data_IF_681828083146
#
_entry.id   IF_681828083146
#
_cell.length_a   1.000
_cell.length_b   1.000
_cell.length_c   1.000
_cell.angle_alpha   90.00
_cell.angle_beta   90.00
_cell.angle_gamma   90.00
#
_symmetry.space_group_name_H-M   'P 1'
#
loop_
_entity.id
_entity.type
_entity.pdbx_description
1 polymer ?
#
# COMPACT_ATOMS: atom_id res chain seq x y z
N UNK A 1 -20.91 10.82 -65.65
CA UNK A 1 -20.66 10.15 -64.94
C UNK A 1 -20.12 8.84 -65.45
N UNK A 2 -19.11 7.84 -65.13
CA UNK A 2 -18.61 6.23 -65.14
C UNK A 2 -17.99 6.19 -63.93
N UNK A 3 -18.45 5.11 -63.40
CA UNK A 3 -18.44 4.38 -62.37
C UNK A 3 -17.33 3.07 -62.60
N UNK A 4 -16.10 3.24 -62.22
CA UNK A 4 -15.91 1.81 -62.53
C UNK A 4 -15.74 0.39 -61.59
N UNK A 5 -15.99 -0.51 -61.83
CA UNK A 5 -16.53 -2.00 -61.03
C UNK A 5 -15.85 -2.36 -59.98
N UNK A 6 -16.35 -3.01 -58.89
CA UNK A 6 -16.53 -3.52 -57.60
C UNK A 6 -15.71 -4.84 -58.34
N UNK A 7 -14.16 -5.39 -57.70
CA UNK A 7 -14.35 -6.57 -58.12
C UNK A 7 -14.11 -7.63 -56.77
N UNK A 8 -14.76 -8.02 -57.00
CA UNK A 8 -15.17 -9.61 -56.01
C UNK A 8 -13.86 -9.90 -55.96
N UNK A 9 -13.54 -9.71 -54.33
CA UNK A 9 -12.10 -10.89 -54.09
C UNK A 9 -12.88 -11.75 -53.22
N UNK A 10 -13.06 -13.14 -53.97
CA UNK A 10 -13.42 -14.15 -53.09
C UNK A 10 -12.08 -14.69 -52.35
N UNK A 11 -12.35 -14.45 -50.72
CA UNK A 11 -11.92 -15.32 -50.12
C UNK A 11 -11.86 -16.55 -49.61
N UNK A 12 -10.86 -17.66 -50.24
CA UNK A 12 -10.81 -18.75 -50.45
C UNK A 12 -10.90 -18.77 -48.87
N UNK A 13 -11.53 -19.80 -47.86
CA UNK A 13 -11.69 -20.09 -46.12
C UNK A 13 -11.02 -21.52 -46.27
N UNK A 14 -9.97 -21.33 -45.42
CA UNK A 14 -9.26 -22.40 -45.27
C UNK A 14 -9.91 -23.88 -44.47
N UNK A 15 -10.57 -24.97 -44.62
CA UNK A 15 -10.85 -25.63 -44.10
C UNK A 15 -9.86 -26.17 -42.98
N UNK A 16 -10.12 -26.27 -41.62
CA UNK A 16 -9.31 -26.56 -40.13
C UNK A 16 -10.15 -27.95 -40.52
N UNK A 17 -9.23 -28.98 -40.63
CA UNK A 17 -10.11 -30.41 -39.53
C UNK A 17 -10.28 -30.22 -38.01
N UNK A 18 -11.86 -30.07 -37.75
CA UNK A 18 -12.18 -30.17 -36.44
C UNK A 18 -11.76 -31.51 -35.85
N UNK A 19 -10.45 -31.74 -35.04
CA UNK A 19 -10.02 -32.76 -34.14
C UNK A 19 -11.16 -33.07 -33.08
N UNK A 20 -12.08 -34.19 -32.95
CA UNK A 20 -12.77 -34.56 -32.23
C UNK A 20 -12.13 -35.18 -31.29
N UNK A 21 -12.22 -33.99 -29.80
CA UNK A 21 -11.77 -35.30 -28.40
C UNK A 21 -12.41 -36.35 -28.33
N UNK A 22 -11.83 -37.40 -28.36
CA UNK A 22 -12.14 -38.93 -28.10
C UNK A 22 -12.81 -39.15 -26.92
N UNK A 23 -13.49 -39.82 -26.49
CA UNK A 23 -15.03 -40.75 -25.50
C UNK A 23 -13.78 -40.91 -24.39
N UNK A 24 -14.34 -40.83 -23.21
CA UNK A 24 -13.70 -41.19 -22.34
C UNK A 24 -12.83 -42.37 -22.07
N UNK A 25 -12.08 -41.77 -20.85
CA UNK A 25 -10.92 -42.98 -19.82
C UNK A 25 -11.52 -43.00 -18.31
N UNK A 26 -12.67 -44.06 -18.06
CA UNK A 26 -12.85 -44.58 -16.23
C UNK A 26 -11.92 -44.10 -15.74
N UNK A 27 -11.69 -43.52 -14.58
CA UNK A 27 -11.08 -43.62 -13.11
C UNK A 27 -11.03 -44.43 -12.41
N UNK A 28 -10.16 -44.85 -11.88
CA UNK A 28 -10.27 -46.15 -11.14
C UNK A 28 -10.99 -45.74 -9.70
N UNK A 29 -11.75 -46.38 -9.56
CA UNK A 29 -12.96 -47.11 -8.40
C UNK A 29 -11.60 -47.34 -7.08
N UNK A 30 -10.89 -46.37 -6.16
CA UNK A 30 -11.20 -46.56 -5.30
C UNK A 30 -11.68 -46.89 -4.13
N UNK A 31 -11.33 -47.74 -3.17
CA UNK A 31 -12.31 -48.47 -2.79
C UNK A 31 -12.57 -47.64 -1.45
N UNK A 32 -13.64 -47.91 -1.06
CA UNK A 32 -14.35 -47.49 0.40
C UNK A 32 -13.26 -48.06 1.54
N UNK A 33 -12.36 -47.45 1.86
CA UNK A 33 -12.13 -47.19 3.77
C UNK A 33 -12.94 -46.01 4.62
N UNK A 34 -13.81 -47.17 5.40
CA UNK A 34 -14.57 -46.78 6.41
C UNK A 34 -13.98 -45.51 6.97
N UNK A 35 -14.63 -44.59 7.74
CA UNK A 35 -14.24 -43.51 8.30
C UNK A 35 -14.26 -43.94 9.84
N UNK A 36 -13.28 -44.07 11.12
CA UNK A 36 -13.33 -44.15 12.65
C UNK A 36 -14.14 -43.41 13.03
N UNK A 37 -14.72 -44.22 13.72
CA UNK A 37 -15.54 -43.48 14.49
C UNK A 37 -15.04 -43.09 16.20
N UNK A 38 -14.84 -41.47 15.88
CA UNK A 38 -14.84 -40.73 17.29
C UNK A 38 -16.13 -40.57 17.98
N UNK A 39 -15.87 -41.35 18.54
CA UNK A 39 -17.23 -41.11 20.04
C UNK A 39 -16.17 -39.59 20.57
N UNK A 40 -17.35 -38.78 20.39
CA UNK A 40 -17.60 -37.69 21.21
C UNK A 40 -18.14 -37.76 22.46
N UNK A 41 -17.47 -37.33 24.00
CA UNK A 41 -18.10 -37.34 25.22
C UNK A 41 -19.13 -36.21 25.07
N UNK A 42 -20.90 -36.49 25.32
CA UNK A 42 -21.32 -35.80 25.86
C UNK A 42 -21.69 -34.98 26.89
N UNK A 43 -21.36 -33.79 26.11
CA UNK A 43 -21.46 -32.28 27.44
C UNK A 43 -23.04 -32.56 27.75
N UNK A 44 -23.28 -32.62 29.36
CA UNK A 44 -24.66 -32.64 29.53
C UNK A 44 -24.98 -31.12 29.74
N UNK A 45 -25.96 -30.44 29.26
CA UNK A 45 -26.83 -29.00 29.89
C UNK A 45 -27.27 -29.11 31.13
N UNK A 46 -26.49 -28.21 31.78
CA UNK A 46 -26.66 -27.56 32.69
C UNK A 46 -27.43 -25.75 32.31
N UNK A 47 -28.84 -25.98 33.02
CA UNK A 47 -30.31 -25.20 33.01
C UNK A 47 -29.24 -24.45 34.51
N UNK A 48 -29.67 -22.80 34.13
CA UNK A 48 -30.25 -22.46 35.35
C UNK A 48 -30.85 -21.12 34.76
N UNK A 49 -32.29 -20.62 34.78
CA UNK A 49 -33.10 -19.52 35.40
C UNK A 49 -32.69 -19.12 36.11
N UNK A 50 -32.75 -17.66 36.07
CA UNK A 50 -33.70 -16.36 35.85
C UNK A 50 -33.11 -14.89 36.49
N UNK A 51 -33.11 -14.20 35.53
CA UNK A 51 -34.06 -12.63 35.66
C UNK A 51 -34.30 -11.74 35.43
N UNK A 52 -35.62 -11.43 35.27
CA UNK A 52 -36.50 -10.15 34.12
C UNK A 52 -35.51 -8.95 35.11
N UNK A 53 -35.28 -8.05 33.92
CA UNK A 53 -35.67 -6.88 33.76
C UNK A 53 -35.83 -6.13 32.49
N UNK A 54 -36.49 -5.10 32.13
CA UNK A 54 -36.64 -4.37 31.32
C UNK A 54 -36.55 -2.95 30.90
N UNK A 55 -36.91 -2.38 29.97
CA UNK A 55 -36.44 -1.38 29.95
C UNK A 55 -35.43 0.45 30.18
N UNK A 56 -35.43 1.01 29.71
CA UNK A 56 -35.55 2.02 28.55
C UNK A 56 -33.86 3.52 28.87
N UNK A 57 -34.35 4.08 27.69
CA UNK A 57 -34.16 5.16 27.38
C UNK A 57 -32.30 5.96 27.15
N UNK A 58 -32.46 6.11 25.67
CA UNK A 58 -32.04 6.64 25.33
C UNK A 58 -30.59 7.70 25.88
N UNK A 59 -30.04 8.16 25.17
CA UNK A 59 -29.51 9.52 24.62
C UNK A 59 -28.77 10.10 25.32
N UNK A 60 -27.67 10.45 24.43
CA UNK A 60 -26.30 11.45 24.50
C UNK A 60 -25.45 12.28 25.37
N UNK A 61 -24.30 12.04 25.16
CA UNK A 61 -23.62 13.13 24.49
C UNK A 61 -22.16 12.93 24.24
N UNK A 62 -21.61 13.61 23.51
CA UNK A 62 -20.25 14.19 23.01
C UNK A 62 -19.46 15.06 24.03
N UNK A 63 -18.55 14.38 24.42
CA UNK A 63 -17.27 15.51 25.15
C UNK A 63 -16.08 14.37 25.35
N UNK A 64 -14.98 14.70 24.19
CA UNK A 64 -13.80 15.35 24.49
C UNK A 64 -12.85 14.93 25.44
N UNK A 65 -12.06 14.11 25.28
CA UNK A 65 -10.94 14.10 26.31
C UNK A 65 -9.53 13.37 25.86
N UNK A 66 -8.93 14.97 24.85
CA UNK A 66 -7.66 14.97 24.62
C UNK A 66 -7.13 15.79 25.58
N UNK A 67 -7.31 16.21 27.00
CA UNK A 67 -6.04 16.55 27.60
C UNK A 67 -5.68 16.09 29.55
N UNK A 68 -4.95 15.19 28.85
CA UNK A 68 -4.10 14.14 30.54
C UNK A 68 -2.50 13.71 30.49
N UNK A 69 -1.79 14.43 29.55
CA UNK A 69 -0.52 14.05 29.40
C UNK A 69 0.59 15.54 29.72
N UNK A 70 0.07 16.24 30.34
CA UNK A 70 1.43 17.69 30.34
C UNK A 70 1.57 18.45 31.74
N UNK A 71 1.50 17.67 32.45
CA UNK A 71 1.92 17.99 34.06
C UNK A 71 3.25 16.88 35.23
N UNK A 72 3.73 16.80 34.13
CA UNK A 72 5.34 15.46 34.76
C UNK A 72 6.39 15.68 34.22
N UNK A 73 6.97 17.49 34.22
CA UNK A 73 8.51 17.30 34.37
C UNK A 73 8.55 19.37 35.01
N UNK A 74 7.84 19.74 35.44
CA UNK A 74 8.36 21.42 36.54
C UNK A 74 9.20 21.00 37.57
N UNK A 75 9.74 19.76 37.89
CA UNK A 75 10.57 19.77 38.82
C UNK A 75 12.14 19.96 38.83
N UNK A 76 12.80 20.16 38.13
CA UNK A 76 13.80 20.50 37.52
C UNK A 76 14.71 21.75 36.64
N UNK A 77 14.17 22.60 37.60
CA UNK A 77 14.54 24.00 37.87
C UNK A 77 15.14 24.96 38.95
N UNK A 78 16.23 24.58 39.78
CA UNK A 78 16.92 25.28 40.60
C UNK A 78 18.35 24.70 40.43
N UNK A 79 19.35 25.06 40.11
CA UNK A 79 20.27 26.45 40.41
C UNK A 79 20.96 26.53 38.77
N UNK A 80 20.75 28.30 38.71
CA UNK A 80 22.48 29.12 38.37
C UNK A 80 23.61 28.82 38.78
N UNK A 81 24.13 28.82 37.87
CA UNK A 81 25.08 29.54 37.45
C UNK A 81 26.14 29.14 36.59
N UNK A 82 26.97 30.60 35.54
CA UNK A 82 27.67 30.39 35.00
C UNK A 82 28.05 30.38 33.62
N UNK A 83 28.01 31.62 33.08
CA UNK A 83 28.30 31.96 31.29
C UNK A 83 29.64 31.36 30.43
N UNK A 84 30.23 31.47 29.66
CA UNK A 84 31.28 31.31 28.91
C UNK A 84 31.04 31.28 27.29
N UNK A 85 31.22 32.19 26.91
CA UNK A 85 30.73 31.75 24.79
C UNK A 85 32.20 31.44 24.51
N UNK A 86 31.81 30.76 23.74
CA UNK A 86 32.80 30.31 22.31
C UNK A 86 32.77 29.86 21.14
N UNK A 87 33.17 30.12 20.58
CA UNK A 87 32.51 30.08 18.81
C UNK A 87 33.74 28.84 18.04
N UNK A 88 33.19 27.81 17.38
CA UNK A 88 34.05 26.97 16.01
C UNK A 88 33.54 25.92 16.03
N UNK A 89 32.92 25.17 15.05
CA UNK A 89 32.19 23.96 14.59
C UNK A 89 33.14 23.21 13.81
N UNK A 90 32.69 21.89 14.74
CA UNK A 90 33.79 20.78 13.93
C UNK A 90 33.18 19.38 13.36
N UNK A 91 32.62 19.85 12.17
CA UNK A 91 32.90 18.34 11.45
C UNK A 91 32.56 16.99 11.98
N UNK A 92 32.06 16.17 11.26
CA UNK A 92 32.12 15.03 11.33
C UNK A 92 31.92 13.92 9.86
N UNK A 93 32.73 12.68 9.81
CA UNK A 93 33.47 12.41 8.54
C UNK A 93 32.36 11.61 7.61
N UNK A 94 32.40 11.62 6.71
CA UNK A 94 32.06 10.89 5.34
C UNK A 94 32.94 9.74 4.99
N UNK A 95 33.22 8.44 4.96
CA UNK A 95 34.04 7.32 4.27
C UNK A 95 33.72 7.29 3.39
N UNK A 96 35.04 7.60 2.19
CA UNK A 96 35.12 6.68 1.57
C UNK A 96 34.15 5.42 0.42
N UNK A 97 34.06 5.89 -0.65
CA UNK A 97 35.17 5.18 -1.92
C UNK A 97 34.78 5.82 -3.55
N UNK A 98 35.26 6.39 -4.36
CA UNK A 98 36.31 6.51 -4.97
C UNK A 98 36.55 6.09 -6.38
N UNK A 99 36.24 6.68 -7.41
CA UNK A 99 36.93 6.81 -8.99
C UNK A 99 35.92 5.83 -10.06
N UNK A 100 35.20 6.73 -11.11
CA UNK A 100 35.75 6.60 -11.90
C UNK A 100 35.31 7.53 -13.26
N UNK A 101 36.14 8.58 -14.05
CA UNK A 101 35.78 9.12 -14.58
C UNK A 101 35.05 8.71 -16.28
N UNK A 102 34.36 8.61 -16.99
CA UNK A 102 34.36 9.34 -17.98
C UNK A 102 33.75 10.75 -18.66
N UNK A 103 34.22 11.46 -19.74
CA UNK A 103 34.09 12.60 -19.53
C UNK A 103 33.27 12.33 -21.00
N UNK A 104 31.63 13.09 -20.75
CA UNK A 104 30.71 13.65 -21.64
C UNK A 104 30.79 15.26 -21.49
N UNK A 105 30.72 15.52 -22.59
CA UNK A 105 30.41 17.10 -23.01
C UNK A 105 29.09 17.40 -23.57
N UNK A 106 28.47 18.29 -23.48
CA UNK A 106 26.97 18.50 -23.64
C UNK A 106 25.76 18.50 -22.71
N UNK A 107 25.26 19.39 -21.98
CA UNK A 107 24.43 20.81 -23.18
C UNK A 107 23.81 21.59 -21.89
N UNK A 108 23.93 22.79 -21.76
CA UNK A 108 23.68 23.81 -20.91
C UNK A 108 22.49 24.44 -22.69
N UNK A 109 21.39 24.34 -22.10
CA UNK A 109 20.45 25.09 -23.23
C UNK A 109 20.56 26.88 -23.07
N UNK A 110 21.60 27.55 -23.21
CA UNK A 110 21.38 28.78 -23.62
C UNK A 110 20.50 29.46 -24.39
N UNK A 111 19.58 30.48 -23.73
CA UNK A 111 18.58 30.83 -24.76
C UNK A 111 19.17 32.22 -24.29
N UNK A 112 19.28 32.98 -25.20
CA UNK A 112 19.37 34.63 -25.99
C UNK A 112 18.41 34.30 -26.94
N UNK A 113 17.52 35.27 -26.41
CA UNK A 113 16.40 35.68 -27.56
C UNK A 113 16.23 37.61 -27.52
N UNK A 114 16.14 38.26 -28.52
CA UNK A 114 16.68 39.77 -28.79
C UNK A 114 14.98 40.28 -29.35
N UNK A 115 15.18 41.48 -28.95
CA UNK A 115 13.49 42.12 -28.79
C UNK A 115 13.44 42.40 -30.11
N UNK A 116 12.57 42.82 -30.68
CA UNK A 116 11.49 43.79 -31.52
C UNK A 116 9.80 43.67 -31.82
N UNK A 117 9.38 44.33 -31.70
CA UNK A 117 7.76 44.51 -31.12
C UNK A 117 6.41 44.09 -32.31
N UNK A 118 5.28 44.10 -31.64
CA UNK A 118 3.85 44.73 -32.43
C UNK A 118 3.31 43.90 -33.37
N UNK A 119 2.17 43.06 -32.46
CA UNK A 119 0.69 42.99 -33.07
C UNK A 119 0.04 41.77 -33.97
N UNK A 120 -0.16 40.03 -33.37
CA UNK A 120 -1.26 39.74 -33.14
C UNK A 120 -1.23 38.56 -32.80
N UNK A 121 -2.40 38.18 -32.05
CA UNK A 121 -2.96 37.73 -30.99
C UNK A 121 -2.53 36.62 -30.09
N UNK A 122 -2.08 36.40 -29.83
CA UNK A 122 -0.73 35.25 -28.61
C UNK A 122 -1.83 35.21 -27.93
N UNK A 123 -2.22 33.30 -27.82
CA UNK A 123 -2.67 32.33 -26.74
C UNK A 123 -2.24 32.67 -25.34
N UNK A 124 -2.92 32.92 -24.16
CA UNK A 124 -2.89 33.58 -22.83
C UNK A 124 -1.06 32.62 -22.45
N UNK A 125 -0.47 33.10 -21.75
CA UNK A 125 0.71 32.42 -21.14
C UNK A 125 -0.22 31.26 -20.38
N UNK A 126 0.72 30.09 -20.38
CA UNK A 126 0.21 28.86 -19.87
C UNK A 126 1.30 29.20 -18.90
N UNK A 127 0.06 29.60 -17.73
CA UNK A 127 0.77 29.67 -16.19
C UNK A 127 1.35 28.35 -15.81
N UNK A 128 2.63 28.07 -15.62
CA UNK A 128 3.23 26.97 -15.36
C UNK A 128 2.45 27.04 -13.45
N UNK A 129 1.86 26.15 -13.33
CA UNK A 129 1.43 26.06 -11.99
C UNK A 129 2.17 25.54 -11.10
N UNK A 130 2.05 26.53 -9.89
CA UNK A 130 2.41 26.02 -8.45
C UNK A 130 3.20 24.57 -8.18
N UNK A 131 4.28 24.43 -8.04
CA UNK A 131 4.76 23.43 -7.63
C UNK A 131 4.46 22.67 -6.22
N UNK A 132 3.62 24.20 -5.49
CA UNK A 132 3.53 23.25 -4.02
C UNK A 132 1.90 23.52 -3.90
N UNK A 133 1.60 22.88 -3.20
CA UNK A 133 0.18 22.59 -2.83
C UNK A 133 -0.75 24.13 -2.87
N UNK A 134 -2.24 24.10 -3.69
CA UNK A 134 -3.07 25.48 -3.50
C UNK A 134 -3.34 25.83 -2.16
N UNK A 135 -3.74 25.16 -0.94
CA UNK A 135 -4.11 25.64 -0.10
C UNK A 135 -3.20 26.28 0.70
N UNK A 136 -3.46 27.22 1.09
CA UNK A 136 -2.93 28.55 1.66
C UNK A 136 -2.50 27.97 3.21
N UNK A 137 -0.89 28.22 3.48
CA UNK A 137 -0.13 27.88 4.56
C UNK A 137 0.23 26.55 4.06
N UNK A 138 -0.37 26.39 3.34
CA UNK A 138 0.33 24.51 2.47
C UNK A 138 1.71 24.38 2.12
N UNK A 139 2.70 24.22 2.90
CA UNK A 139 4.45 23.98 2.42
C UNK A 139 4.61 22.73 0.82
N UNK A 140 3.30 21.93 1.65
CA UNK A 140 3.75 20.81 0.58
C UNK A 140 3.73 20.79 -1.04
N UNK A 141 4.46 20.08 -1.64
CA UNK A 141 4.30 19.63 -2.79
C UNK A 141 2.89 18.55 -3.48
N UNK A 142 2.43 19.54 -4.25
CA UNK A 142 1.49 19.64 -4.85
C UNK A 142 1.71 17.72 -6.04
N UNK A 143 0.52 17.05 -5.96
CA UNK A 143 0.40 15.68 -6.70
C UNK A 143 -0.32 15.65 -7.60
N UNK A 144 -1.26 15.75 -7.02
CA UNK A 144 -2.68 16.19 -8.20
C UNK A 144 -4.00 17.35 -7.92
N UNK A 145 -4.49 17.49 -9.41
CA UNK A 145 -5.02 18.93 -8.77
C UNK A 145 -4.42 20.17 -8.50
N UNK A 146 -3.18 20.21 -8.44
CA UNK A 146 -2.37 21.21 -7.27
C UNK A 146 -2.41 21.21 -6.54
N UNK A 147 -3.11 20.17 -5.44
CA UNK A 147 -3.10 19.46 -3.74
C UNK A 147 -2.36 18.76 -3.75
N UNK A 148 -1.94 18.76 -1.89
CA UNK A 148 -0.65 17.61 -1.54
C UNK A 148 -1.60 16.58 -1.18
N UNK A 149 -0.61 15.27 -0.60
CA UNK A 149 -1.53 14.54 -0.31
C UNK A 149 -2.49 14.52 0.55
N UNK A 150 -2.16 15.57 1.84
CA UNK A 150 -3.79 15.90 2.64
C UNK A 150 -4.57 16.46 2.26
N UNK A 151 -4.33 17.69 1.06
CA UNK A 151 -5.30 18.57 0.91
C UNK A 151 -6.61 17.70 -0.27
N UNK A 152 -6.16 16.84 -0.74
CA UNK A 152 -7.10 16.23 -1.82
C UNK A 152 -6.09 15.91 -3.36
N UNK A 153 -4.82 15.97 -2.80
CA UNK A 153 -4.02 15.66 -4.09
C UNK A 153 -3.74 13.90 -4.59
N UNK A 154 -5.19 13.30 -4.41
CA UNK A 154 -5.23 12.20 -5.01
C UNK A 154 -6.55 11.68 -5.75
N UNK A 155 -6.80 10.87 -6.51
CA UNK A 155 -7.97 10.28 -7.52
C UNK A 155 -8.89 9.62 -6.47
N UNK A 156 -10.08 9.53 -6.53
CA UNK A 156 -11.06 8.55 -6.08
C UNK A 156 -11.45 7.63 -6.77
N UNK A 157 -11.93 6.52 -6.41
CA UNK A 157 -11.64 5.18 -7.08
C UNK A 157 -13.08 5.60 -8.33
N UNK A 158 -12.54 5.16 -9.65
CA UNK A 158 -13.48 5.07 -10.62
C UNK A 158 -15.01 4.50 -10.16
N UNK A 159 -15.31 3.00 -9.56
CA UNK A 159 -16.02 2.12 -9.30
C UNK A 159 -17.19 3.02 -8.30
N UNK A 160 -18.36 3.16 -8.60
CA UNK A 160 -19.60 3.89 -8.32
C UNK A 160 -19.96 3.68 -6.49
N UNK A 161 -19.99 4.12 -5.69
CA UNK A 161 -20.68 3.83 -4.26
C UNK A 161 -19.13 3.81 -3.94
N UNK A 162 -18.08 4.00 -4.46
CA UNK A 162 -16.35 4.02 -3.63
C UNK A 162 -15.26 5.06 -3.84
N UNK A 163 -15.59 5.36 -1.84
CA UNK A 163 -15.18 6.26 -1.48
C UNK A 163 -13.57 6.40 -1.12
N UNK A 164 -13.15 5.19 -1.65
CA UNK A 164 -11.73 4.45 -1.52
C UNK A 164 -10.97 5.24 -2.52
N UNK A 165 -9.36 5.44 -1.66
CA UNK A 165 -8.24 6.53 -2.94
C UNK A 165 -8.07 5.84 -3.90
N UNK A 166 -7.92 5.59 -5.27
CA UNK A 166 -7.10 5.27 -6.55
C UNK A 166 -5.84 4.77 -5.94
N UNK A 167 -5.41 3.89 -6.43
CA UNK A 167 -4.06 3.69 -6.29
C UNK A 167 -3.17 3.42 -7.23
N UNK A 168 -3.86 2.49 -8.29
CA UNK A 168 -3.58 2.37 -9.88
C UNK A 168 -4.96 2.34 -10.49
N UNK A 169 -4.69 2.69 -12.43
CA UNK A 169 -5.42 2.45 -12.99
C UNK A 169 -6.90 2.74 -12.24
N UNK A 170 -6.91 3.77 -11.81
CA UNK A 170 -8.01 4.73 -11.46
C UNK A 170 -9.02 3.84 -10.47
N UNK A 171 -8.46 3.05 -9.71
CA UNK A 171 -9.23 1.87 -9.22
C UNK A 171 -8.63 1.74 -7.14
N UNK A 172 -9.15 1.47 -6.60
CA UNK A 172 -8.64 1.77 -4.97
C UNK A 172 -8.74 -0.12 -5.13
N UNK A 173 -7.75 -0.45 -3.78
CA UNK A 173 -6.80 -1.60 -3.48
C UNK A 173 -8.20 -2.93 -3.89
N UNK A 174 -8.89 -2.42 -3.08
CA UNK A 174 -10.48 -3.35 -3.15
C UNK A 174 -10.78 -3.88 -4.04
N UNK A 175 -10.38 -2.98 -5.63
CA UNK A 175 -11.05 -2.99 -7.18
C UNK A 175 -9.82 -3.47 -7.91
N UNK A 176 -8.87 -3.75 -7.33
CA UNK A 176 -7.93 -4.20 -8.34
C UNK A 176 -6.95 -2.87 -8.92
N UNK A 177 -6.40 -2.15 -8.27
CA UNK A 177 -5.34 -1.32 -8.09
C UNK A 177 -4.27 -1.53 -7.52
N UNK A 178 -4.55 -2.54 -7.55
CA UNK A 178 -2.74 -3.35 -6.76
C UNK A 178 -2.49 -4.15 -8.16
N UNK A 179 -1.20 -4.66 -8.53
CA UNK A 179 -0.62 -5.65 -9.04
C UNK A 179 -1.27 -7.31 -8.62
N UNK A 180 -1.74 -7.98 -9.63
CA UNK A 180 -2.79 -9.43 -9.30
C UNK A 180 -1.51 -10.09 -9.18
N UNK A 181 -1.64 -11.74 -8.34
CA UNK A 181 -0.71 -12.28 -8.20
C UNK A 181 -0.17 -13.33 -8.94
N UNK A 182 1.30 -13.33 -9.12
CA UNK A 182 1.81 -13.98 -10.62
C UNK A 182 1.75 -15.67 -10.38
N UNK A 183 0.94 -15.94 -9.18
CA UNK A 183 0.49 -17.92 -9.17
C UNK A 183 -0.76 -17.80 -10.25
N UNK A 184 -0.79 -19.05 -10.70
CA UNK A 184 -1.44 -19.86 -11.16
C UNK A 184 -2.72 -19.43 -10.80
N UNK A 185 -3.72 -18.78 -11.67
CA UNK A 185 -5.08 -19.39 -11.80
C UNK A 185 -5.72 -18.31 -9.93
N UNK A 186 -4.66 -17.06 -9.80
CA UNK A 186 -4.77 -16.57 -8.22
C UNK A 186 -5.14 -14.97 -8.48
N UNK A 187 -6.42 -14.62 -8.66
CA UNK A 187 -7.57 -13.34 -8.71
C UNK A 187 -7.05 -12.47 -7.44
N UNK A 188 -6.30 -13.08 -6.37
CA UNK A 188 -5.60 -11.73 -5.67
C UNK A 188 -4.87 -11.28 -5.60
N UNK A 189 -4.87 -9.93 -4.93
CA UNK A 189 -3.83 -8.91 -5.04
C UNK A 189 -2.32 -9.14 -4.35
N UNK A 190 -1.58 -9.20 -5.39
CA UNK A 190 0.12 -8.87 -4.94
C UNK A 190 0.38 -8.47 -3.66
N UNK A 191 0.85 -8.59 -2.91
CA UNK A 191 1.45 -7.97 -1.29
C UNK A 191 2.35 -7.30 -1.85
N UNK A 192 3.57 -8.05 -2.05
CA UNK A 192 4.98 -7.98 -2.64
C UNK A 192 5.45 -9.54 -3.15
N UNK A 193 7.05 -8.89 -4.00
CA UNK A 193 7.28 -9.84 -4.95
C UNK A 193 6.25 -10.61 -6.16
N UNK A 194 5.16 -9.88 -6.41
CA UNK A 194 4.57 -10.41 -7.34
C UNK A 194 3.46 -11.20 -6.45
N UNK A 195 3.43 -11.37 -5.36
CA UNK A 195 2.61 -12.62 -4.96
C UNK A 195 1.95 -12.21 -3.58
N UNK A 196 0.34 -13.08 -3.97
CA UNK A 196 -0.63 -12.26 -2.65
C UNK A 196 0.21 -13.45 -1.49
N UNK A 197 -0.33 -12.83 0.13
CA UNK A 197 -0.08 -13.49 0.96
C UNK A 197 -0.24 -14.95 1.26
N UNK A 198 -0.80 -15.76 0.68
CA UNK A 198 -1.12 -16.88 0.59
C UNK A 198 0.19 -17.71 -0.03
N UNK A 199 0.87 -16.82 -1.30
CA UNK A 199 1.41 -17.07 -2.36
C UNK A 199 3.21 -16.91 -2.04
N UNK A 200 3.08 -16.33 -0.62
CA UNK A 200 4.74 -15.66 -0.44
C UNK A 200 4.71 -14.04 -0.77
N UNK A 201 3.71 -13.27 -1.03
CA UNK A 201 3.76 -11.99 -0.80
C UNK A 201 3.89 -11.60 0.36
N UNK A 202 4.97 -11.84 1.52
CA UNK A 202 5.41 -11.03 2.93
C UNK A 202 5.99 -12.46 3.37
N UNK A 203 7.04 -11.49 4.73
CA UNK A 203 7.67 -12.23 5.28
C UNK A 203 6.77 -13.07 6.61
N UNK A 204 6.90 -14.07 6.70
CA UNK A 204 6.08 -15.04 7.81
C UNK A 204 7.21 -15.24 8.98
N UNK A 205 6.59 -15.20 10.10
CA UNK A 205 7.72 -15.14 11.71
C UNK A 205 8.48 -16.60 11.32
N UNK A 206 9.69 -16.35 11.91
CA UNK A 206 10.44 -17.29 11.88
C UNK A 206 10.27 -18.73 12.56
N UNK A 207 9.79 -18.04 13.83
CA UNK A 207 9.56 -19.27 14.62
C UNK A 207 8.94 -20.54 14.08
N UNK A 208 9.07 -21.83 13.82
CA UNK A 208 8.54 -22.98 13.47
C UNK A 208 7.44 -23.46 13.67
N UNK A 209 6.62 -23.91 12.93
CA UNK A 209 5.05 -24.00 12.76
C UNK A 209 4.29 -22.36 13.05
N UNK A 210 5.04 -21.31 12.77
CA UNK A 210 3.83 -20.25 12.98
C UNK A 210 4.42 -19.38 11.50
N UNK A 211 2.63 -19.64 11.12
CA UNK A 211 2.26 -18.72 9.62
C UNK A 211 2.12 -17.47 9.92
N UNK A 212 1.79 -16.81 11.02
CA UNK A 212 2.00 -15.35 11.49
C UNK A 212 2.71 -14.49 10.26
N UNK A 213 2.12 -13.08 9.97
CA UNK A 213 2.93 -12.19 9.58
C UNK A 213 3.83 -11.48 10.70
N UNK A 214 5.35 -11.51 9.92
CA UNK A 214 6.37 -10.94 10.43
C UNK A 214 6.40 -9.80 9.76
N UNK A 215 7.74 -8.41 10.11
CA UNK A 215 8.04 -7.43 9.49
C UNK A 215 9.34 -7.41 9.80
N UNK A 216 10.57 -6.58 9.64
CA UNK A 216 11.99 -6.64 9.87
C UNK A 216 11.50 -5.54 10.95
N UNK A 217 11.16 -4.61 11.52
CA UNK A 217 11.14 -3.82 12.45
C UNK A 217 11.18 -5.21 13.59
N UNK A 218 10.32 -6.51 13.63
CA UNK A 218 10.25 -7.40 14.57
C UNK A 218 11.14 -8.40 14.40
N UNK A 219 12.23 -8.16 13.52
CA UNK A 219 12.99 -9.09 13.30
C UNK A 219 12.82 -10.89 12.78
N UNK A 220 11.98 -10.03 11.79
CA UNK A 220 11.13 -11.32 11.40
C UNK A 220 10.42 -12.41 12.13
N UNK A 221 9.91 -11.47 12.84
CA UNK A 221 9.08 -12.38 14.36
C UNK A 221 7.61 -11.92 13.94
N UNK A 222 6.31 -12.43 13.96
CA UNK A 222 5.20 -12.03 14.54
C UNK A 222 5.15 -10.85 15.96
N UNK A 223 4.46 -10.08 15.78
CA UNK A 223 4.22 -9.22 16.82
C UNK A 223 4.11 -10.33 18.14
N UNK A 224 3.56 -11.60 18.59
CA UNK A 224 3.18 -11.95 20.02
C UNK A 224 4.70 -13.18 20.16
N UNK A 225 5.70 -13.39 19.37
CA UNK A 225 7.05 -14.18 19.29
C UNK A 225 7.68 -13.10 19.40
N UNK A 226 8.04 -11.71 18.93
CA UNK A 226 8.71 -10.52 18.98
C UNK A 226 8.71 -10.12 20.44
N UNK A 227 7.15 -10.24 21.46
CA UNK A 227 7.02 -10.01 22.36
C UNK A 227 8.00 -10.77 23.39
N UNK A 228 7.56 -11.84 23.07
CA UNK A 228 8.21 -13.30 24.17
C UNK A 228 9.90 -13.35 24.12
N UNK A 229 10.11 -13.08 22.65
CA UNK A 229 11.52 -12.70 23.22
C UNK A 229 12.54 -11.58 23.54
N UNK A 230 11.19 -10.28 23.66
CA UNK A 230 11.66 -9.21 24.53
C UNK A 230 11.95 -9.57 25.69
N UNK A 231 11.12 -10.55 26.88
CA UNK A 231 11.13 -10.99 28.03
C UNK A 231 11.74 -11.70 27.89
N UNK A 232 12.29 -13.13 27.08
CA UNK A 232 13.31 -13.86 27.15
C UNK A 232 14.68 -13.43 27.04
N UNK A 233 15.00 -12.08 26.87
CA UNK A 233 15.79 -11.41 26.82
C UNK A 233 16.23 -10.95 28.22
N UNK A 234 15.17 -10.33 29.08
CA UNK A 234 15.46 -9.75 30.20
C UNK A 234 15.99 -10.38 31.31
N UNK A 235 15.32 -12.12 31.23
CA UNK A 235 15.50 -12.90 31.81
C UNK A 235 16.84 -13.59 32.22
N UNK A 236 18.30 -13.18 31.40
CA UNK A 236 18.91 -13.93 31.52
C UNK A 236 20.40 -12.68 31.68
N UNK A 237 20.13 -12.19 32.26
CA UNK A 237 21.20 -10.91 32.62
C UNK A 237 20.55 -10.22 34.44
N UNK A 238 20.04 -11.77 35.13
CA UNK A 238 19.83 -12.34 36.47
C UNK A 238 21.35 -12.83 37.42
#
# INVERSE_FOLDING_TARGET
MVMPHASFVTYQSPLFPFRSPSVADPLPTFASLSPPTFRLPSLAMMHQEEDTNAAAKNASSAANQDAAHKAALSFILSSSDSDSESDEPKSKPRKRDSVSVPTIAKRRRSVTGVAVPAAAAKPAPAKKGSKFCTVEGCTSRAKHAKRCWKHGGWVRCKVPECNNRAKSKGVCWSHGGGTVCSFESCDTIAVSNGFCWAHGGGKRCQVPNCSKPAYERTQNYCQAHYQELGVAAESKTS
#
